data_IF_389054582592
#
_entry.id   IF_389054582592
#
_cell.length_a   1.000
_cell.length_b   1.000
_cell.length_c   1.000
_cell.angle_alpha   90.00
_cell.angle_beta   90.00
_cell.angle_gamma   90.00
#
_symmetry.space_group_name_H-M   'P 1'
#
loop_
_entity.id
_entity.type
_entity.pdbx_description
1 polymer ?
#
# COMPACT_ATOMS: atom_id res chain seq x y z
N UNK A 1 -20.62 15.08 -7.92
CA UNK A 1 -20.55 13.67 -7.12
C UNK A 1 -21.65 13.20 -6.35
N UNK A 2 -21.67 11.89 -6.85
CA UNK A 2 -22.57 10.83 -6.24
C UNK A 2 -22.92 10.81 -5.06
N UNK A 3 -22.35 11.27 -3.88
CA UNK A 3 -22.97 11.29 -2.32
C UNK A 3 -22.84 10.31 -1.98
N UNK A 4 -21.52 9.10 -2.68
CA UNK A 4 -21.62 8.02 -2.38
C UNK A 4 -20.23 7.94 -1.80
N UNK A 5 -19.79 6.64 -0.68
CA UNK A 5 -18.27 6.63 -0.04
C UNK A 5 -17.10 6.53 -1.63
N UNK A 6 -16.07 6.81 -1.58
CA UNK A 6 -14.94 6.63 -2.68
C UNK A 6 -13.32 6.13 -1.97
N UNK A 7 -13.44 5.27 -3.11
CA UNK A 7 -12.42 4.10 -2.53
C UNK A 7 -11.28 4.06 -3.33
N UNK A 8 -10.08 4.84 -2.83
CA UNK A 8 -8.88 4.44 -4.17
C UNK A 8 -8.23 3.72 -4.11
N UNK A 9 -7.37 2.69 -4.65
CA UNK A 9 -6.80 1.74 -4.77
C UNK A 9 -4.90 1.75 -5.16
N UNK A 10 -4.52 1.24 -4.79
CA UNK A 10 -3.33 1.42 -5.03
C UNK A 10 -1.63 1.21 -4.65
N UNK A 11 -0.09 1.00 -4.49
CA UNK A 11 0.83 0.81 -4.14
C UNK A 11 0.98 1.50 -2.72
N UNK A 12 0.43 1.38 -1.48
CA UNK A 12 0.30 1.77 -0.20
C UNK A 12 2.22 1.37 0.34
N UNK A 13 2.87 2.36 0.85
CA UNK A 13 4.23 1.86 1.10
C UNK A 13 5.22 0.96 0.49
N UNK A 14 4.88 1.39 -0.74
CA UNK A 14 5.79 0.27 -1.92
C UNK A 14 5.66 0.84 -3.38
N UNK A 15 6.80 1.29 -3.52
CA UNK A 15 7.21 1.73 -5.18
C UNK A 15 7.34 1.02 -5.84
N UNK A 16 6.38 0.93 -7.01
CA UNK A 16 6.29 -0.32 -7.52
C UNK A 16 5.59 0.25 -8.80
N UNK A 17 6.76 -0.21 -10.43
CA UNK A 17 6.59 -0.13 -11.27
C UNK A 17 5.52 -1.05 -12.36
N UNK A 18 3.98 -0.28 -11.91
CA UNK A 18 2.44 -0.93 -12.22
C UNK A 18 3.44 -1.34 -13.70
N UNK A 19 3.89 -0.73 -14.67
CA UNK A 19 4.06 -0.76 -16.14
C UNK A 19 5.24 -1.85 -16.64
N UNK A 20 6.12 -1.94 -15.67
CA UNK A 20 7.58 -2.93 -15.75
C UNK A 20 7.00 -4.12 -16.05
N UNK A 21 6.18 -4.80 -15.42
CA UNK A 21 5.47 -6.08 -15.51
C UNK A 21 5.21 -6.90 -16.07
N UNK A 22 5.13 -7.55 -17.23
CA UNK A 22 4.05 -8.16 -17.89
C UNK A 22 3.17 -9.73 -17.21
N UNK A 23 4.19 -10.34 -16.07
CA UNK A 23 3.48 -10.91 -15.39
C UNK A 23 2.57 -10.65 -14.30
N UNK A 24 2.67 -9.49 -14.05
CA UNK A 24 1.19 -8.89 -12.90
C UNK A 24 1.22 -9.11 -11.61
N UNK A 25 2.43 -9.37 -10.87
CA UNK A 25 2.99 -9.37 -9.73
C UNK A 25 4.35 -9.17 -9.49
N UNK A 26 4.88 -7.99 -9.71
CA UNK A 26 6.61 -7.36 -9.02
C UNK A 26 6.28 -6.92 -7.67
N UNK A 27 7.85 -7.01 -7.74
CA UNK A 27 8.19 -6.99 -6.66
C UNK A 27 8.37 -5.70 -6.25
N UNK A 28 7.94 -5.42 -5.28
CA UNK A 28 7.56 -3.81 -4.58
C UNK A 28 8.66 -3.28 -3.41
N UNK A 29 9.45 -2.68 -3.52
CA UNK A 29 10.42 -1.98 -2.36
C UNK A 29 9.22 -0.87 -1.59
N UNK A 30 10.28 -1.43 -0.37
CA UNK A 30 9.53 -0.34 0.98
C UNK A 30 9.88 1.29 0.44
N UNK A 31 8.48 2.37 0.38
CA UNK A 31 8.88 3.16 -0.21
C UNK A 31 7.32 4.33 0.76
N UNK A 32 8.07 5.14 1.65
CA UNK A 32 6.75 5.51 2.76
C UNK A 32 6.40 6.88 1.88
N UNK A 33 6.97 7.47 0.80
CA UNK A 33 6.89 8.31 0.12
C UNK A 33 5.24 8.14 -0.66
N UNK A 34 4.41 7.29 -0.95
CA UNK A 34 3.18 6.68 -1.21
C UNK A 34 2.39 6.84 -0.06
N UNK A 35 2.74 6.95 1.20
CA UNK A 35 2.04 7.14 2.46
C UNK A 35 1.59 8.87 2.23
N UNK A 36 2.53 9.50 1.93
CA UNK A 36 2.38 11.48 1.87
C UNK A 36 1.41 11.41 1.30
N UNK A 37 1.50 11.14 0.12
CA UNK A 37 0.31 11.30 -1.23
C UNK A 37 -1.38 10.38 -0.95
N UNK A 38 -1.55 9.42 0.07
CA UNK A 38 -2.30 8.63 0.42
C UNK A 38 -3.22 9.71 1.28
N UNK A 39 -1.94 10.28 2.21
CA UNK A 39 -2.55 11.32 3.03
C UNK A 39 -2.86 12.46 2.67
N UNK A 40 -2.74 13.13 1.38
CA UNK A 40 -3.07 13.87 0.97
C UNK A 40 -4.14 14.10 0.36
N UNK A 41 -4.20 13.24 -0.29
CA UNK A 41 -5.42 12.56 -1.49
C UNK A 41 -6.71 12.66 -0.46
N UNK A 42 -6.67 11.88 1.38
CA UNK A 42 -8.08 11.80 2.28
C UNK A 42 -8.24 13.15 2.30
N UNK A 43 -7.15 14.30 2.64
CA UNK A 43 -7.01 15.54 3.25
C UNK A 43 -7.73 16.40 2.01
N UNK A 44 -7.57 16.11 1.26
CA UNK A 44 -8.46 16.84 -0.26
C UNK A 44 -9.81 16.42 -0.33
N UNK A 45 -9.93 15.28 0.24
CA UNK A 45 -11.34 14.36 -0.20
C UNK A 45 -11.25 13.90 -1.56
N UNK A 46 -10.39 13.01 -2.18
CA UNK A 46 -10.07 12.92 -2.92
C UNK A 46 -10.73 11.20 -2.88
N UNK A 47 -10.66 10.94 -2.03
CA UNK A 47 -11.22 9.80 -1.68
C UNK A 47 -11.78 9.48 -0.63
N UNK A 48 -12.23 8.51 0.35
CA UNK A 48 -12.81 8.13 1.89
C UNK A 48 -12.05 7.09 2.54
N UNK A 49 -11.79 6.25 1.71
CA UNK A 49 -11.13 4.71 1.98
C UNK A 49 -9.72 4.35 1.32
N UNK A 50 -8.49 3.69 1.52
CA UNK A 50 -7.58 3.50 0.57
C UNK A 50 -7.47 2.05 1.12
N UNK A 51 -7.76 0.90 -0.28
CA UNK A 51 -7.39 -0.64 -0.02
C UNK A 51 -5.35 -0.65 -0.23
N UNK A 52 -5.40 -1.07 1.07
CA UNK A 52 -3.71 -1.65 1.01
C UNK A 52 -3.62 -3.34 0.79
N UNK A 53 -2.88 -3.94 -0.33
CA UNK A 53 -2.84 -4.83 -0.65
C UNK A 53 -1.54 -5.37 -0.48
N UNK A 54 -0.32 -5.61 -1.55
CA UNK A 54 0.57 -6.50 -1.30
C UNK A 54 1.72 -5.95 -0.03
N UNK A 55 1.83 -4.66 0.47
CA UNK A 55 2.33 -4.30 1.56
C UNK A 55 1.50 -5.32 3.00
N UNK A 56 0.41 -5.25 2.81
CA UNK A 56 -0.66 -6.13 3.81
C UNK A 56 -0.36 -7.35 3.92
N UNK A 57 0.30 -8.02 2.93
CA UNK A 57 0.58 -9.11 2.22
C UNK A 57 2.10 -9.72 3.40
N UNK A 58 3.29 -8.68 3.11
CA UNK A 58 4.41 -8.89 3.47
C UNK A 58 4.69 -8.29 5.06
N UNK A 59 3.58 -7.89 5.33
CA UNK A 59 3.53 -6.99 7.07
C UNK A 59 1.95 -7.07 7.68
N UNK A 60 1.65 -8.22 7.92
CA UNK A 60 0.22 -8.69 8.28
C UNK A 60 -0.13 -7.50 9.67
N UNK A 61 0.81 -7.10 10.12
CA UNK A 61 0.42 -6.05 11.26
C UNK A 61 0.95 -4.57 10.94
N UNK A 62 0.68 -4.69 9.65
CA UNK A 62 0.74 -3.07 8.93
C UNK A 62 0.12 -1.91 9.69
N UNK A 63 -1.05 -2.00 9.79
CA UNK A 63 -1.73 -1.35 10.38
C UNK A 63 -1.52 -0.68 11.75
N UNK A 64 -1.01 -1.82 12.47
CA UNK A 64 -0.20 -1.55 13.98
C UNK A 64 1.15 -0.64 13.71
N UNK A 65 1.84 -1.03 12.45
CA UNK A 65 3.25 -0.40 12.38
C UNK A 65 2.68 1.10 11.84
N UNK A 66 2.08 1.40 11.35
CA UNK A 66 1.54 3.03 10.56
C UNK A 66 1.36 4.00 11.95
N UNK A 67 0.50 2.90 12.60
CA UNK A 67 -0.39 3.79 13.91
C UNK A 67 0.36 3.83 15.25
N UNK A 68 1.48 3.21 15.49
CA UNK A 68 2.34 3.43 16.25
C UNK A 68 3.79 4.08 15.51
N UNK A 69 3.76 4.72 14.14
CA UNK A 69 4.48 5.56 13.37
C UNK A 69 5.95 4.69 13.17
N UNK A 70 6.07 2.88 13.22
CA UNK A 70 7.37 2.35 12.76
C UNK A 70 6.94 1.58 11.55
N UNK A 71 6.64 2.96 10.75
CA UNK A 71 6.80 2.32 9.02
C UNK A 71 8.24 1.95 8.38
N UNK A 72 9.02 2.54 9.05
CA UNK A 72 10.78 2.05 8.15
C UNK A 72 10.66 1.15 8.81
N UNK A 73 10.07 -0.19 9.56
CA UNK A 73 10.56 -1.44 10.23
C UNK A 73 9.55 -2.38 8.44
N UNK A 74 9.08 -1.99 8.24
CA UNK A 74 8.04 -2.53 7.04
C UNK A 74 8.46 -3.35 6.21
N UNK A 75 8.28 -4.11 5.60
CA UNK A 75 8.97 -5.27 4.23
C UNK A 75 8.44 -4.67 3.05
N UNK A 76 9.47 -4.65 2.39
CA UNK A 76 9.10 -4.87 1.22
C UNK A 76 8.16 -5.83 0.52
N UNK A 77 7.07 -5.89 -0.30
CA UNK A 77 6.84 -7.06 -1.12
C UNK A 77 7.82 -8.20 -1.96
N UNK A 78 8.04 -9.40 -1.88
CA UNK A 78 8.25 -10.26 -2.46
C UNK A 78 7.37 -11.13 -3.26
N UNK A 79 7.70 -12.13 -4.09
CA UNK A 79 6.60 -12.83 -4.98
C UNK A 79 6.21 -13.89 -3.91
N UNK A 80 7.36 -14.04 -3.20
CA UNK A 80 7.87 -15.64 -2.04
C UNK A 80 6.86 -15.16 -0.92
N UNK A 81 6.51 -14.22 -0.75
CA UNK A 81 5.61 -13.89 0.23
C UNK A 81 4.19 -14.32 -0.15
N UNK A 82 3.40 -14.54 -1.15
CA UNK A 82 2.29 -15.25 -2.46
C UNK A 82 2.29 -16.62 -1.47
N UNK A 83 3.66 -17.34 -1.32
CA UNK A 83 3.55 -18.82 -1.49
C UNK A 83 3.20 -18.98 0.20
N UNK A 84 3.36 -18.10 1.00
CA UNK A 84 3.21 -18.35 2.77
C UNK A 84 2.36 -16.99 3.33
N UNK A 85 0.90 -17.23 4.21
CA UNK A 85 1.01 -16.68 4.97
C UNK A 85 1.33 -16.39 6.35
N UNK A 86 2.10 -15.63 6.74
CA UNK A 86 2.45 -15.06 7.98
C UNK A 86 1.08 -14.97 9.17
#
# INVERSE_FOLDING_TARGET
MTGKPTMAVGSVTLDLDFKADVTGIAAGALSLKTLDAVLDGIARGDFDIIAVGRSLISNPDWTLRIRHGNAEELLSFSREHLLSLH
#
